data_IF_559788096384
#
_entry.id   IF_559788096384
#
_cell.length_a   1.000
_cell.length_b   1.000
_cell.length_c   1.000
_cell.angle_alpha   90.00
_cell.angle_beta   90.00
_cell.angle_gamma   90.00
#
_symmetry.space_group_name_H-M   'P 1'
#
loop_
_entity.id
_entity.type
_entity.pdbx_description
1 polymer ?
2 non-polymer ?
3 water ?
#
# COMPACT_ATOMS: atom_id res chain seq x y z
N UNK A 11 -8.41 -14.49 26.85
CA UNK A 11 -8.64 -13.46 25.85
C UNK A 11 -7.64 -13.53 24.69
N UNK A 12 -6.38 -13.17 24.97
CA UNK A 12 -5.28 -13.21 23.99
C UNK A 12 -5.34 -12.16 22.91
N UNK A 13 -5.08 -10.90 23.27
CA UNK A 13 -5.24 -9.86 22.24
C UNK A 13 -4.12 -9.89 21.20
N UNK A 14 -2.97 -10.49 21.48
CA UNK A 14 -1.90 -10.55 20.48
C UNK A 14 -2.33 -11.47 19.35
N UNK A 15 -2.87 -12.62 19.71
CA UNK A 15 -3.47 -13.56 18.77
C UNK A 15 -4.54 -12.90 17.91
N UNK A 16 -5.45 -12.17 18.55
CA UNK A 16 -6.53 -11.51 17.85
C UNK A 16 -6.00 -10.47 16.88
N UNK A 17 -4.98 -9.71 17.27
CA UNK A 17 -4.46 -8.68 16.36
C UNK A 17 -3.84 -9.30 15.11
N UNK A 18 -3.11 -10.40 15.27
CA UNK A 18 -2.53 -11.08 14.13
C UNK A 18 -3.63 -11.63 13.21
N UNK A 19 -4.69 -12.20 13.78
CA UNK A 19 -5.83 -12.67 12.99
C UNK A 19 -6.44 -11.56 12.12
N UNK A 20 -6.64 -10.39 12.71
CA UNK A 20 -7.25 -9.27 12.01
C UNK A 20 -6.39 -8.84 10.85
N UNK A 21 -5.08 -8.77 11.09
CA UNK A 21 -4.19 -8.39 10.01
C UNK A 21 -4.15 -9.45 8.92
N UNK A 22 -4.10 -10.73 9.32
CA UNK A 22 -4.12 -11.82 8.35
C UNK A 22 -5.41 -11.87 7.55
N UNK A 23 -6.53 -11.59 8.20
CA UNK A 23 -7.81 -11.55 7.51
C UNK A 23 -7.81 -10.46 6.44
N UNK A 24 -7.20 -9.32 6.72
CA UNK A 24 -7.14 -8.26 5.70
C UNK A 24 -6.23 -8.68 4.54
N UNK A 25 -5.12 -9.33 4.86
CA UNK A 25 -4.19 -9.82 3.84
C UNK A 25 -4.88 -10.87 2.96
N UNK A 26 -5.68 -11.73 3.57
CA UNK A 26 -6.45 -12.72 2.81
C UNK A 26 -7.42 -12.04 1.84
N UNK A 27 -8.12 -11.00 2.29
CA UNK A 27 -9.08 -10.33 1.42
C UNK A 27 -8.39 -9.55 0.30
N UNK A 28 -7.21 -9.01 0.58
CA UNK A 28 -6.44 -8.37 -0.47
C UNK A 28 -6.17 -9.36 -1.58
N UNK A 29 -5.75 -10.55 -1.20
CA UNK A 29 -5.39 -11.56 -2.18
C UNK A 29 -6.59 -12.13 -2.93
N UNK A 30 -7.74 -12.19 -2.28
CA UNK A 30 -8.90 -12.76 -2.97
C UNK A 30 -9.75 -11.70 -3.69
N UNK A 31 -9.71 -10.45 -3.23
CA UNK A 31 -10.59 -9.44 -3.82
C UNK A 31 -9.85 -8.32 -4.57
N UNK A 32 -8.55 -8.20 -4.37
CA UNK A 32 -7.83 -7.12 -5.03
C UNK A 32 -6.91 -7.70 -6.09
N UNK A 33 -5.90 -8.43 -5.66
CA UNK A 33 -4.94 -9.02 -6.59
C UNK A 33 -4.07 -10.08 -5.93
N UNK A 34 -3.88 -11.18 -6.62
CA UNK A 34 -2.93 -12.20 -6.19
C UNK A 34 -1.54 -11.89 -6.71
N UNK A 35 -1.45 -10.89 -7.60
CA UNK A 35 -0.18 -10.54 -8.24
C UNK A 35 0.42 -9.24 -7.70
N UNK A 36 -0.38 -8.20 -7.60
CA UNK A 36 0.11 -6.93 -7.09
C UNK A 36 -0.06 -6.89 -5.58
N UNK A 37 1.02 -6.69 -4.85
CA UNK A 37 0.92 -6.64 -3.39
C UNK A 37 0.53 -5.24 -2.93
N UNK A 38 0.15 -5.14 -1.66
CA UNK A 38 -0.13 -3.86 -1.04
C UNK A 38 1.03 -2.82 -1.15
N UNK A 39 2.27 -3.23 -0.84
CA UNK A 39 3.39 -2.29 -0.99
C UNK A 39 3.62 -1.88 -2.46
N UNK A 40 3.44 -2.81 -3.38
CA UNK A 40 3.58 -2.48 -4.78
C UNK A 40 2.54 -1.45 -5.19
N UNK A 41 1.31 -1.65 -4.75
CA UNK A 41 0.26 -0.69 -5.06
C UNK A 41 0.55 0.68 -4.46
N UNK A 42 1.08 0.71 -3.23
CA UNK A 42 1.43 1.97 -2.59
C UNK A 42 2.44 2.76 -3.41
N UNK A 43 3.36 2.06 -4.05
CA UNK A 43 4.34 2.70 -4.92
C UNK A 43 3.67 3.29 -6.17
N UNK A 44 2.82 2.51 -6.84
CA UNK A 44 2.07 3.05 -7.97
C UNK A 44 1.27 4.27 -7.52
N UNK A 45 0.64 4.15 -6.37
CA UNK A 45 -0.15 5.24 -5.83
C UNK A 45 0.64 6.52 -5.58
N UNK A 46 1.80 6.37 -4.96
CA UNK A 46 2.69 7.50 -4.72
C UNK A 46 3.11 8.18 -6.04
N UNK A 47 3.30 7.38 -7.07
CA UNK A 47 3.81 7.91 -8.35
C UNK A 47 2.71 8.54 -9.23
N UNK A 48 1.45 8.17 -8.98
CA UNK A 48 0.34 8.90 -9.59
C UNK A 48 0.26 10.31 -9.03
N UNK A 49 0.43 10.43 -7.72
CA UNK A 49 0.41 11.73 -7.07
C UNK A 49 1.63 12.59 -7.42
N UNK A 50 2.79 11.96 -7.59
CA UNK A 50 4.01 12.70 -7.89
C UNK A 50 4.88 12.02 -8.93
N UNK A 51 4.50 12.17 -10.21
CA UNK A 51 5.26 11.52 -11.28
C UNK A 51 6.70 12.04 -11.26
N UNK A 52 7.64 11.14 -11.46
CA UNK A 52 9.03 11.57 -11.55
C UNK A 52 9.76 11.66 -10.22
N UNK A 53 9.08 11.28 -9.14
CA UNK A 53 9.70 11.27 -7.82
C UNK A 53 10.88 10.32 -7.85
N UNK A 54 11.93 10.61 -7.08
CA UNK A 54 13.08 9.71 -7.11
C UNK A 54 12.80 8.50 -6.22
N UNK A 55 13.55 7.44 -6.43
CA UNK A 55 13.32 6.17 -5.75
C UNK A 55 13.44 6.27 -4.24
N UNK A 56 14.46 7.00 -3.79
CA UNK A 56 14.70 7.16 -2.37
C UNK A 56 13.47 7.79 -1.73
N UNK A 57 12.94 8.83 -2.36
CA UNK A 57 11.78 9.52 -1.80
C UNK A 57 10.53 8.65 -1.86
N UNK A 58 10.37 7.89 -2.96
CA UNK A 58 9.23 6.99 -3.06
C UNK A 58 9.24 5.99 -1.91
N UNK A 59 10.42 5.44 -1.60
CA UNK A 59 10.56 4.54 -0.48
C UNK A 59 10.12 5.22 0.81
N UNK A 60 10.50 6.48 0.95
CA UNK A 60 10.08 7.26 2.12
C UNK A 60 8.57 7.45 2.18
N UNK A 61 7.93 7.75 1.05
CA UNK A 61 6.47 7.96 1.04
C UNK A 61 5.72 6.74 1.51
N UNK A 62 6.19 5.56 1.12
CA UNK A 62 5.47 4.33 1.42
C UNK A 62 6.03 3.61 2.66
N UNK A 63 7.08 4.18 3.26
CA UNK A 63 7.68 3.60 4.44
C UNK A 63 8.41 2.27 4.22
N UNK A 64 9.20 2.17 3.16
CA UNK A 64 9.99 0.96 2.89
C UNK A 64 11.46 1.26 2.91
N UNK A 65 12.26 0.29 3.36
CA UNK A 65 13.71 0.46 3.38
C UNK A 65 14.28 0.40 1.96
N UNK A 66 15.53 0.82 1.80
CA UNK A 66 16.12 0.93 0.47
C UNK A 66 16.15 -0.40 -0.31
N UNK A 67 16.32 -1.52 0.39
CA UNK A 67 16.33 -2.82 -0.28
C UNK A 67 14.93 -3.25 -0.72
N UNK A 68 13.94 -3.03 0.13
CA UNK A 68 12.58 -3.43 -0.23
C UNK A 68 12.04 -2.58 -1.38
N UNK A 69 12.32 -1.28 -1.35
CA UNK A 69 11.88 -0.41 -2.44
C UNK A 69 12.57 -0.80 -3.75
N UNK A 70 13.85 -1.13 -3.66
CA UNK A 70 14.60 -1.61 -4.83
C UNK A 70 13.94 -2.85 -5.42
N UNK A 71 13.53 -3.77 -4.56
CA UNK A 71 12.87 -4.98 -5.02
C UNK A 71 11.50 -4.68 -5.65
N UNK A 72 10.71 -3.84 -4.99
CA UNK A 72 9.39 -3.46 -5.52
C UNK A 72 9.50 -2.78 -6.89
N UNK A 73 10.41 -1.83 -7.00
CA UNK A 73 10.62 -1.10 -8.24
C UNK A 73 11.07 -2.01 -9.37
N UNK A 74 11.98 -2.94 -9.07
CA UNK A 74 12.42 -3.91 -10.08
C UNK A 74 11.26 -4.75 -10.60
N UNK A 75 10.41 -5.20 -9.69
CA UNK A 75 9.26 -6.02 -10.08
C UNK A 75 8.24 -5.24 -10.91
N UNK A 76 7.89 -4.04 -10.47
CA UNK A 76 6.95 -3.21 -11.23
C UNK A 76 7.54 -2.85 -12.60
N UNK A 77 8.85 -2.66 -12.65
CA UNK A 77 9.54 -2.38 -13.89
C UNK A 77 9.42 -3.53 -14.87
N UNK A 78 9.64 -4.75 -14.37
CA UNK A 78 9.58 -5.95 -15.20
C UNK A 78 8.17 -6.24 -15.71
N UNK A 79 7.16 -5.75 -14.99
CA UNK A 79 5.79 -5.94 -15.44
C UNK A 79 5.33 -4.83 -16.39
N UNK A 80 6.24 -3.90 -16.69
CA UNK A 80 5.91 -2.82 -17.60
C UNK A 80 5.00 -1.79 -16.97
N UNK A 81 5.07 -1.64 -15.65
CA UNK A 81 4.17 -0.71 -14.95
C UNK A 81 4.86 0.59 -14.55
N UNK A 82 6.19 0.59 -14.55
CA UNK A 82 6.92 1.83 -14.29
C UNK A 82 8.23 1.87 -15.04
N UNK A 83 8.73 3.07 -15.27
CA UNK A 83 10.03 3.29 -15.88
C UNK A 83 10.95 4.02 -14.91
N UNK A 84 12.25 3.82 -15.07
CA UNK A 84 13.25 4.34 -14.17
C UNK A 84 14.28 5.05 -15.01
N UNK A 85 14.56 6.30 -14.69
CA UNK A 85 15.53 7.09 -15.43
C UNK A 85 16.57 7.65 -14.46
N UNK A 86 17.85 7.54 -14.81
CA UNK A 86 18.90 8.18 -14.02
C UNK A 86 18.69 9.69 -14.09
N UNK A 87 18.72 10.35 -12.93
CA UNK A 87 18.50 11.79 -12.87
C UNK A 87 19.59 12.54 -13.64
N UNK A 88 19.17 13.35 -14.64
CA UNK A 88 20.09 14.17 -15.44
C UNK A 88 21.00 15.06 -14.58
N UNK A 89 20.43 15.70 -13.57
CA UNK A 89 21.19 16.55 -12.67
C UNK A 89 22.09 15.73 -11.76
N UNK A 90 21.52 15.16 -10.70
CA UNK A 90 22.26 14.30 -9.79
C UNK A 90 22.28 12.87 -10.33
N UNK A 91 23.44 12.44 -10.83
CA UNK A 91 23.57 11.14 -11.45
C UNK A 91 23.33 9.93 -10.55
N UNK A 92 23.32 10.13 -9.24
CA UNK A 92 23.15 9.00 -8.33
C UNK A 92 21.78 8.93 -7.65
N UNK A 93 20.79 9.56 -8.27
CA UNK A 93 19.40 9.29 -7.94
C UNK A 93 18.66 8.87 -9.21
N UNK A 94 17.58 8.10 -9.04
CA UNK A 94 16.83 7.59 -10.18
C UNK A 94 15.40 8.06 -10.12
N UNK A 95 14.89 8.59 -11.22
CA UNK A 95 13.52 9.11 -11.25
C UNK A 95 12.57 8.02 -11.74
N UNK A 96 11.43 7.87 -11.08
CA UNK A 96 10.46 6.83 -11.40
C UNK A 96 9.21 7.46 -11.97
N UNK A 97 8.64 6.81 -12.98
CA UNK A 97 7.41 7.30 -13.58
C UNK A 97 6.56 6.11 -14.01
N UNK A 98 5.25 6.18 -13.81
CA UNK A 98 4.37 5.09 -14.25
C UNK A 98 4.29 5.05 -15.77
N UNK A 99 4.10 3.86 -16.33
CA UNK A 99 3.82 3.71 -17.75
C UNK A 99 2.32 3.88 -17.92
N UNK A 100 1.85 3.96 -19.16
CA UNK A 100 0.39 3.95 -19.41
C UNK A 100 -0.31 2.76 -18.75
N UNK A 101 0.31 1.58 -18.82
CA UNK A 101 -0.31 0.40 -18.19
C UNK A 101 -0.25 0.47 -16.67
N UNK A 102 0.80 1.06 -16.12
CA UNK A 102 0.90 1.24 -14.67
C UNK A 102 -0.22 2.14 -14.16
N UNK A 103 -0.55 3.16 -14.95
CA UNK A 103 -1.66 4.05 -14.59
C UNK A 103 -2.99 3.30 -14.62
N UNK A 104 -3.16 2.46 -15.63
CA UNK A 104 -4.37 1.66 -15.80
C UNK A 104 -4.54 0.66 -14.65
N UNK A 105 -3.46 -0.03 -14.32
CA UNK A 105 -3.47 -0.99 -13.22
C UNK A 105 -3.78 -0.28 -11.90
N UNK A 106 -3.17 0.89 -11.68
CA UNK A 106 -3.44 1.63 -10.46
C UNK A 106 -4.91 2.00 -10.35
N UNK A 107 -5.50 2.46 -11.45
CA UNK A 107 -6.92 2.79 -11.47
C UNK A 107 -7.82 1.59 -11.19
N UNK A 108 -7.58 0.47 -11.87
CA UNK A 108 -8.41 -0.72 -11.68
C UNK A 108 -8.29 -1.25 -10.24
N UNK A 109 -7.07 -1.30 -9.72
CA UNK A 109 -6.86 -1.81 -8.36
C UNK A 109 -7.52 -0.90 -7.32
N UNK A 110 -7.43 0.41 -7.52
CA UNK A 110 -8.05 1.37 -6.63
C UNK A 110 -9.53 1.09 -6.40
N UNK A 111 -10.24 0.84 -7.50
CA UNK A 111 -11.65 0.50 -7.41
C UNK A 111 -11.84 -0.78 -6.59
N UNK A 112 -10.99 -1.78 -6.81
CA UNK A 112 -11.09 -3.05 -6.10
C UNK A 112 -10.75 -2.88 -4.62
N UNK A 113 -9.78 -2.01 -4.33
CA UNK A 113 -9.36 -1.80 -2.96
C UNK A 113 -10.49 -1.16 -2.17
N UNK A 114 -11.18 -0.21 -2.80
CA UNK A 114 -12.29 0.49 -2.14
C UNK A 114 -13.42 -0.50 -1.81
N UNK A 115 -13.72 -1.38 -2.75
CA UNK A 115 -14.75 -2.38 -2.55
C UNK A 115 -14.32 -3.37 -1.46
N UNK A 116 -13.05 -3.75 -1.50
CA UNK A 116 -12.54 -4.74 -0.57
C UNK A 116 -12.61 -4.25 0.88
N UNK A 117 -12.18 -3.00 1.09
CA UNK A 117 -12.24 -2.43 2.44
C UNK A 117 -13.66 -2.23 2.96
N UNK A 118 -14.59 -1.94 2.06
CA UNK A 118 -16.00 -1.86 2.45
C UNK A 118 -16.51 -3.25 2.87
N UNK A 119 -16.16 -4.28 2.11
CA UNK A 119 -16.50 -5.65 2.48
C UNK A 119 -15.84 -6.11 3.81
N UNK A 120 -14.58 -5.73 4.01
CA UNK A 120 -13.86 -6.02 5.26
C UNK A 120 -14.60 -5.51 6.52
N UNK A 121 -15.13 -4.29 6.43
CA UNK A 121 -15.82 -3.65 7.55
C UNK A 121 -17.32 -3.96 7.58
N UNK A 122 -17.82 -4.61 6.53
CA UNK A 122 -19.27 -4.83 6.36
C UNK A 122 -20.07 -5.61 7.45
N UNK A 123 -19.42 -6.51 8.22
CA UNK A 123 -20.18 -7.16 9.32
C UNK A 123 -20.58 -6.15 10.40
N UNK A 124 -19.96 -5.00 10.40
CA UNK A 124 -20.24 -3.98 11.41
C UNK A 124 -21.21 -2.93 10.87
N UNK A 125 -22.20 -2.55 11.68
CA UNK A 125 -23.06 -1.42 11.33
C UNK A 125 -22.20 -0.16 11.31
N UNK A 126 -22.67 0.89 10.64
CA UNK A 126 -21.90 2.13 10.56
C UNK A 126 -21.46 2.67 11.93
N UNK A 127 -22.33 2.62 12.93
CA UNK A 127 -21.96 3.08 14.28
C UNK A 127 -20.84 2.22 14.88
N UNK A 128 -20.90 0.92 14.62
CA UNK A 128 -19.88 0.02 15.14
C UNK A 128 -18.54 0.21 14.45
N UNK A 129 -18.55 0.56 13.17
CA UNK A 129 -17.31 0.82 12.43
C UNK A 129 -16.58 2.00 13.05
N UNK A 130 -17.31 3.04 13.46
CA UNK A 130 -16.65 4.18 14.09
C UNK A 130 -16.06 3.78 15.43
N UNK A 131 -16.76 2.93 16.18
CA UNK A 131 -16.21 2.43 17.44
C UNK A 131 -14.97 1.56 17.21
N UNK A 132 -15.02 0.71 16.18
CA UNK A 132 -13.92 -0.17 15.79
C UNK A 132 -12.66 0.68 15.59
N UNK A 133 -12.78 1.77 14.83
CA UNK A 133 -11.61 2.64 14.62
C UNK A 133 -11.14 3.33 15.89
N UNK A 134 -12.08 3.85 16.66
CA UNK A 134 -11.75 4.55 17.89
C UNK A 134 -10.99 3.66 18.84
N UNK A 135 -11.52 2.46 19.10
CA UNK A 135 -10.89 1.57 20.06
C UNK A 135 -9.51 1.09 19.61
N UNK A 136 -9.39 0.71 18.35
CA UNK A 136 -8.11 0.21 17.88
C UNK A 136 -7.07 1.33 17.89
N UNK A 137 -7.48 2.52 17.47
CA UNK A 137 -6.54 3.66 17.53
C UNK A 137 -6.07 3.97 18.93
N UNK A 138 -6.98 3.94 19.89
CA UNK A 138 -6.59 4.22 21.28
C UNK A 138 -5.59 3.19 21.77
N UNK A 139 -5.81 1.93 21.42
CA UNK A 139 -4.91 0.86 21.86
C UNK A 139 -3.55 0.97 21.18
N UNK A 140 -3.54 1.17 19.87
CA UNK A 140 -2.26 1.28 19.19
C UNK A 140 -1.49 2.53 19.62
N UNK A 141 -2.20 3.64 19.81
CA UNK A 141 -1.54 4.92 20.12
C UNK A 141 -0.88 4.82 21.49
N UNK A 142 -1.59 4.23 22.44
CA UNK A 142 -1.08 4.13 23.79
C UNK A 142 0.12 3.22 23.87
N UNK A 143 0.11 2.11 23.11
CA UNK A 143 1.23 1.19 23.15
C UNK A 143 2.47 1.83 22.53
N UNK A 144 2.27 2.60 21.46
CA UNK A 144 3.39 3.23 20.78
C UNK A 144 3.86 4.50 21.48
N UNK A 145 3.10 4.93 22.49
CA UNK A 145 3.50 6.04 23.34
C UNK A 145 4.18 5.53 24.59
N UNK A 146 4.34 4.21 24.65
CA UNK A 146 4.97 3.47 25.75
C UNK A 146 4.12 3.45 27.02
#
# INVERSE_FOLDING_TARGET
>A
GSHMAAVDLATHPGHLARRLQQAHYLLWNTMVSEETTSPQYAVLNALVAEPGLDQRTVGERVGLDRSTIAEVVSRLGRRGLLDKVRDPQDGRRSLLRLTDEGLRVHRRLGVRIARMNQVFLAPLAADEQAVFFDLIRRVADAAEGLRNPAEPAVAPG
#
